data_IF_143052578162
#
_entry.id   IF_143052578162
#
_cell.length_a   1.000
_cell.length_b   1.000
_cell.length_c   1.000
_cell.angle_alpha   90.00
_cell.angle_beta   90.00
_cell.angle_gamma   90.00
#
_symmetry.space_group_name_H-M   'P 1'
#
loop_
_entity.id
_entity.type
_entity.pdbx_description
1 polymer ?
#
# COMPACT_ATOMS: atom_id res chain seq x y z
N UNK A 1 -6.48 -16.48 15.10
CA UNK A 1 -5.29 -16.42 16.00
C UNK A 1 -5.35 -16.77 17.39
N UNK A 2 -6.09 -15.68 18.75
CA UNK A 2 -6.22 -16.57 20.12
C UNK A 2 -7.10 -17.68 20.45
N UNK A 3 -8.11 -17.51 19.51
CA UNK A 3 -8.54 -19.24 20.22
C UNK A 3 -7.49 -20.16 19.40
N UNK A 4 -7.04 -20.20 18.71
CA UNK A 4 -6.10 -21.01 17.81
C UNK A 4 -4.98 -21.22 18.43
N UNK A 5 -4.30 -20.27 19.88
CA UNK A 5 -3.02 -20.35 20.04
C UNK A 5 -3.39 -21.18 21.44
N UNK A 6 -4.99 -20.95 22.07
CA UNK A 6 -4.98 -21.44 23.49
C UNK A 6 -5.77 -22.91 22.96
N UNK A 7 -6.35 -23.29 21.73
CA UNK A 7 -6.42 -24.71 21.70
C UNK A 7 -5.46 -25.46 21.38
N UNK A 8 -4.15 -24.86 20.77
CA UNK A 8 -3.19 -25.76 20.41
C UNK A 8 -2.48 -25.49 21.76
N UNK A 9 -2.26 -25.06 22.70
CA UNK A 9 -1.35 -24.70 24.04
C UNK A 9 -2.27 -25.59 25.41
N UNK A 10 -3.88 -26.03 25.40
CA UNK A 10 -4.51 -26.03 26.28
C UNK A 10 -4.33 -25.49 26.89
N UNK A 11 -4.53 -24.10 26.59
CA UNK A 11 -4.62 -23.06 27.80
C UNK A 11 -5.82 -22.05 27.65
N UNK A 12 -6.14 -21.69 28.57
CA UNK A 12 -7.32 -20.74 28.54
C UNK A 12 -6.49 -19.50 28.82
N UNK A 13 -5.51 -18.76 28.98
CA UNK A 13 -5.31 -17.74 28.67
C UNK A 13 -5.15 -17.03 27.64
N UNK A 14 -5.25 -15.51 27.58
CA UNK A 14 -5.02 -15.25 26.45
C UNK A 14 -3.75 -15.20 25.31
N UNK A 15 -4.17 -16.27 23.95
CA UNK A 15 -2.82 -16.34 23.22
C UNK A 15 -2.40 -17.75 23.98
N UNK A 16 -2.62 -18.80 24.55
CA UNK A 16 -2.17 -19.69 25.34
C UNK A 16 -1.37 -19.39 25.76
N UNK A 17 -1.62 -18.25 26.59
CA UNK A 17 -0.25 -18.10 27.76
C UNK A 17 1.23 -17.67 27.07
N UNK A 18 0.95 -17.27 25.60
CA UNK A 18 2.28 -16.41 24.85
C UNK A 18 2.06 -15.02 25.26
N UNK A 19 3.43 -14.76 24.82
CA UNK A 19 3.90 -13.21 25.09
C UNK A 19 3.51 -12.84 23.47
N UNK A 20 2.77 -11.89 23.07
CA UNK A 20 2.29 -10.80 22.08
C UNK A 20 2.62 -9.56 22.21
N UNK A 21 3.50 -9.02 21.22
CA UNK A 21 3.54 -7.87 21.37
C UNK A 21 3.01 -7.02 19.46
N UNK A 22 2.00 -6.56 19.24
CA UNK A 22 1.45 -5.78 18.41
C UNK A 22 2.16 -4.40 18.34
N UNK A 23 2.43 -4.67 16.78
CA UNK A 23 3.08 -3.16 16.42
C UNK A 23 2.21 -2.94 15.11
N UNK A 24 1.86 -1.70 15.12
CA UNK A 24 0.65 -0.98 14.05
C UNK A 24 0.39 0.61 14.64
N UNK A 25 0.14 1.07 13.20
CA UNK A 25 -0.29 2.83 13.49
C UNK A 25 -1.69 2.50 12.88
N UNK A 26 -2.76 2.84 14.20
CA UNK A 26 -4.37 2.44 14.38
C UNK A 26 -4.94 3.93 13.06
N UNK A 27 -3.72 4.75 12.82
CA UNK A 27 -4.51 6.28 12.17
C UNK A 27 -3.61 5.56 10.56
N UNK A 28 -3.41 3.87 10.19
CA UNK A 28 -3.75 3.83 9.17
C UNK A 28 -4.66 3.43 8.31
N UNK A 29 -4.28 2.87 7.18
CA UNK A 29 -5.68 1.79 6.62
C UNK A 29 -6.51 0.97 7.27
N UNK A 30 -7.83 0.90 7.20
CA UNK A 30 -8.60 -0.29 8.42
C UNK A 30 -7.85 -1.88 7.26
N UNK A 31 -8.20 -3.15 8.15
CA UNK A 31 -8.22 -4.36 7.70
C UNK A 31 -9.15 -4.38 6.53
N UNK A 32 -8.40 -4.55 5.13
CA UNK A 32 -9.80 -4.67 4.21
C UNK A 32 -10.62 -6.12 3.74
N UNK A 33 -12.18 -5.81 3.95
CA UNK A 33 -13.25 -6.85 3.63
C UNK A 33 -13.79 -7.17 2.30
N UNK A 34 -13.36 -7.90 1.32
CA UNK A 34 -13.84 -7.70 0.36
C UNK A 34 -15.31 -7.60 0.41
N UNK A 35 -16.05 -6.71 -0.50
CA UNK A 35 -17.50 -6.65 -0.63
C UNK A 35 -18.18 -6.11 0.80
N UNK A 36 -17.16 -5.79 2.04
CA UNK A 36 -17.57 -5.76 3.32
C UNK A 36 -18.28 -4.41 3.45
N UNK A 37 -19.18 -4.01 4.31
CA UNK A 37 -19.70 -2.65 5.09
C UNK A 37 -18.27 -2.10 5.74
N UNK A 38 -18.59 -0.55 5.81
CA UNK A 38 -17.78 0.52 6.19
C UNK A 38 -17.85 -0.25 8.02
N UNK A 39 -18.91 -1.12 8.61
CA UNK A 39 -19.13 -1.22 9.85
C UNK A 39 -18.21 -2.65 10.34
N UNK A 40 -18.51 -3.33 9.34
CA UNK A 40 -17.41 -4.98 9.01
C UNK A 40 -16.39 -4.22 9.46
N UNK A 41 -15.66 -3.68 8.25
CA UNK A 41 -14.11 -3.35 8.78
C UNK A 41 -13.49 -2.51 9.83
N UNK A 42 -14.41 -1.90 10.58
CA UNK A 42 -14.23 -1.52 11.90
C UNK A 42 -14.33 -2.70 13.03
N UNK A 43 -15.39 -3.46 12.72
CA UNK A 43 -15.54 -4.92 13.86
C UNK A 43 -14.42 -5.83 13.46
N UNK A 44 -13.74 -5.55 12.45
CA UNK A 44 -12.41 -6.50 12.14
C UNK A 44 -11.14 -5.68 12.86
N UNK A 45 -11.27 -4.77 13.11
CA UNK A 45 -9.98 -4.09 13.72
C UNK A 45 -9.64 -4.58 15.04
N UNK A 46 -8.26 -4.84 15.16
CA UNK A 46 -7.97 -5.08 16.87
C UNK A 46 -8.42 -4.08 17.86
N UNK A 47 -8.85 -2.59 17.64
CA UNK A 47 -9.20 -1.76 18.42
C UNK A 47 -10.94 -2.14 18.57
N UNK A 48 -11.74 -2.84 17.79
CA UNK A 48 -13.18 -3.55 18.21
C UNK A 48 -12.88 -4.71 18.84
N UNK A 49 -11.59 -5.22 18.54
CA UNK A 49 -11.96 -6.53 19.28
C UNK A 49 -11.64 -6.81 20.53
N UNK A 50 -12.54 -7.82 21.67
CA UNK A 50 -12.69 -7.89 22.89
C UNK A 50 -11.39 -8.32 23.65
N UNK A 51 -10.03 -8.33 23.43
CA UNK A 51 -8.96 -8.53 23.57
C UNK A 51 -8.04 -6.94 24.03
N UNK A 52 -9.23 -5.81 23.35
CA UNK A 52 -8.47 -4.83 23.59
C UNK A 52 -8.29 -4.16 24.89
N UNK A 53 -9.06 -4.04 25.65
CA UNK A 53 -9.42 -4.01 26.62
C UNK A 53 -8.65 -4.46 27.89
N UNK A 54 -7.83 -5.56 27.67
CA UNK A 54 -7.00 -6.62 28.13
C UNK A 54 -5.31 -6.58 27.75
N UNK A 55 -5.14 -5.37 26.68
CA UNK A 55 -3.90 -5.14 25.89
C UNK A 55 -3.23 -4.36 26.94
N UNK A 56 -1.83 -4.10 27.47
CA UNK A 56 -0.96 -2.75 27.60
C UNK A 56 -0.82 -2.16 26.40
N UNK A 57 -1.07 -0.99 26.76
CA UNK A 57 -0.52 0.16 25.63
C UNK A 57 0.11 0.98 25.72
N UNK A 58 1.45 0.59 24.94
CA UNK A 58 2.52 1.70 24.88
C UNK A 58 2.63 2.42 23.32
N UNK A 59 3.07 3.90 23.82
CA UNK A 59 2.95 4.81 22.55
C UNK A 59 4.55 5.19 22.56
N UNK A 60 4.52 4.99 21.23
CA UNK A 60 6.01 6.37 20.71
C UNK A 60 5.68 7.41 20.43
N UNK A 61 6.27 8.48 20.55
CA UNK A 61 5.91 9.82 20.63
C UNK A 61 7.01 10.43 19.47
N UNK A 62 8.11 10.26 19.49
CA UNK A 62 9.14 10.37 18.66
C UNK A 62 9.17 10.12 17.05
N UNK A 63 9.03 10.98 16.01
CA UNK A 63 8.96 10.42 14.30
C UNK A 63 10.28 10.70 13.77
N UNK A 64 10.86 9.35 13.86
CA UNK A 64 12.33 8.93 13.81
C UNK A 64 12.64 9.21 12.04
N UNK A 65 10.93 9.18 11.12
CA UNK A 65 11.66 9.22 10.07
C UNK A 65 11.83 10.72 9.51
N UNK A 66 11.03 11.54 9.96
CA UNK A 66 11.04 12.42 9.47
C UNK A 66 11.87 14.04 10.56
N UNK A 67 12.87 12.87 11.46
CA UNK A 67 13.06 13.55 12.82
C UNK A 67 13.56 15.04 12.24
N UNK A 68 14.15 14.83 10.89
CA UNK A 68 15.24 16.35 10.48
C UNK A 68 14.55 17.80 9.82
N UNK A 69 12.96 17.15 9.69
CA UNK A 69 11.28 17.82 9.21
C UNK A 69 10.66 18.44 10.10
N UNK A 70 10.97 18.95 10.93
CA UNK A 70 9.86 19.37 11.90
C UNK A 70 8.37 19.99 11.59
N UNK A 71 8.47 20.60 10.69
CA UNK A 71 7.37 21.12 9.85
C UNK A 71 6.31 20.09 9.21
N UNK A 72 7.01 18.99 8.65
CA UNK A 72 6.22 17.88 7.79
C UNK A 72 6.00 17.28 8.56
N UNK A 73 6.83 16.82 9.82
CA UNK A 73 6.51 16.26 10.97
C UNK A 73 5.18 16.60 11.57
N UNK A 74 5.18 17.73 12.03
CA UNK A 74 4.04 18.41 12.69
C UNK A 74 2.35 18.14 11.95
N UNK A 75 2.79 18.63 10.47
CA UNK A 75 1.92 18.33 9.64
C UNK A 75 1.15 17.30 9.15
N UNK A 76 2.14 16.25 9.14
CA UNK A 76 1.76 14.99 9.41
C UNK A 76 0.76 14.17 10.42
N UNK A 77 1.39 14.62 11.91
CA UNK A 77 0.65 14.67 12.95
C UNK A 77 -0.76 15.40 12.55
N UNK A 78 -0.63 16.55 12.06
CA UNK A 78 -2.09 17.11 12.32
C UNK A 78 -3.07 16.68 11.31
N UNK A 79 -2.77 15.73 10.16
CA UNK A 79 -3.51 15.03 9.03
C UNK A 79 -3.81 13.93 9.87
N UNK A 80 -2.99 13.01 10.63
CA UNK A 80 -2.93 11.91 11.13
C UNK A 80 -4.46 12.46 12.38
N UNK A 81 -4.02 12.92 12.96
CA UNK A 81 -5.15 12.90 14.36
C UNK A 81 -6.60 13.42 13.69
N UNK A 82 -6.76 13.93 12.61
CA UNK A 82 -7.89 14.80 12.51
C UNK A 82 -8.42 16.49 12.67
N UNK A 83 -7.15 16.76 12.58
CA UNK A 83 -6.94 18.16 13.88
C UNK A 83 -6.31 19.28 12.61
N UNK A 84 -5.95 19.00 11.35
CA UNK A 84 -5.93 19.80 9.93
C UNK A 84 -7.28 21.00 9.89
N UNK A 85 -7.14 22.01 9.58
CA UNK A 85 -8.56 22.85 8.75
C UNK A 85 -8.88 21.72 7.76
N UNK A 86 -9.84 21.82 7.88
CA UNK A 86 -10.45 20.64 6.75
C UNK A 86 -11.53 21.55 6.00
N UNK A 87 -11.32 21.51 4.84
CA UNK A 87 -12.04 22.73 3.55
C UNK A 87 -13.63 22.69 4.08
N UNK A 88 -14.40 23.35 3.37
CA UNK A 88 -15.51 23.33 3.08
C UNK A 88 -16.46 21.84 2.70
N UNK A 89 -15.65 20.88 2.50
CA UNK A 89 -16.12 19.38 1.59
C UNK A 89 -15.89 18.53 2.19
N UNK A 90 -14.92 18.74 3.77
CA UNK A 90 -14.72 17.35 4.51
C UNK A 90 -13.32 16.67 4.20
N UNK A 91 -12.61 17.66 3.25
CA UNK A 91 -11.43 17.72 2.76
C UNK A 91 -10.01 17.80 2.88
N UNK A 92 -9.01 17.66 3.46
CA UNK A 92 -7.72 18.04 3.71
C UNK A 92 -7.05 19.02 2.68
N UNK A 93 -6.95 20.31 2.64
CA UNK A 93 -6.36 20.97 1.81
C UNK A 93 -4.82 20.49 2.24
N UNK A 94 -4.17 20.16 0.89
CA UNK A 94 -2.35 19.70 0.76
C UNK A 94 -1.55 21.03 0.85
N UNK A 95 -0.51 21.50 1.04
CA UNK A 95 0.37 22.83 1.27
C UNK A 95 0.78 22.62 -0.71
N UNK A 96 0.77 24.26 -1.13
CA UNK A 96 0.95 24.07 -2.46
C UNK A 96 2.14 23.77 -2.73
N UNK A 97 3.23 23.39 -1.95
CA UNK A 97 4.45 23.54 -1.87
C UNK A 97 4.42 21.93 -2.33
N UNK A 98 3.77 20.61 -2.31
CA UNK A 98 3.56 19.23 -2.21
C UNK A 98 2.82 19.04 -3.41
N UNK A 99 2.32 19.87 -4.26
CA UNK A 99 1.49 19.65 -5.48
C UNK A 99 2.14 20.37 -6.74
N UNK A 100 1.63 19.23 -8.09
CA UNK A 100 1.91 19.53 -8.91
C UNK A 100 0.51 20.45 -9.59
N UNK A 101 0.73 21.14 -10.29
CA UNK A 101 -0.45 21.64 -10.96
C UNK A 101 -0.79 20.77 -12.10
N UNK A 102 -2.11 20.64 -11.31
CA UNK A 102 -3.15 19.94 -13.23
C UNK A 102 -3.56 20.75 -14.21
N UNK A 103 -2.88 20.32 -15.70
CA UNK A 103 -3.26 20.82 -16.72
C UNK A 103 -3.87 20.41 -17.60
N UNK A 104 -3.93 18.59 -17.80
CA UNK A 104 -4.25 17.85 -18.25
C UNK A 104 -4.00 16.92 -18.37
N UNK A 105 -4.75 15.44 -18.09
CA UNK A 105 -4.22 14.28 -18.37
C UNK A 105 -2.93 13.52 -18.76
N UNK A 106 -2.47 13.99 -20.02
CA UNK A 106 -1.10 13.25 -20.63
C UNK A 106 -0.36 14.30 -19.63
N UNK A 107 -0.28 15.32 -20.00
CA UNK A 107 1.16 16.62 -19.22
C UNK A 107 0.96 16.11 -17.89
N UNK A 108 -0.28 16.15 -17.19
CA UNK A 108 0.42 16.43 -15.78
C UNK A 108 0.52 15.08 -15.16
N UNK A 109 0.58 14.04 -16.38
CA UNK A 109 1.13 12.81 -15.75
C UNK A 109 2.27 12.66 -16.13
N UNK A 110 3.22 12.92 -16.96
CA UNK A 110 4.37 13.62 -17.91
C UNK A 110 5.09 14.81 -16.60
N UNK A 111 4.63 15.88 -16.20
CA UNK A 111 4.96 16.41 -15.32
C UNK A 111 5.44 15.81 -13.93
N UNK A 112 4.36 14.68 -13.47
CA UNK A 112 4.78 13.96 -11.91
C UNK A 112 5.67 13.06 -12.41
N UNK A 113 6.19 12.57 -13.40
CA UNK A 113 6.65 11.02 -13.82
C UNK A 113 8.25 12.32 -14.04
N UNK A 114 8.44 13.24 -14.39
CA UNK A 114 9.71 14.03 -14.39
C UNK A 114 9.98 14.52 -12.52
N UNK A 115 8.75 15.18 -12.24
CA UNK A 115 9.51 15.49 -10.89
C UNK A 115 9.93 14.16 -9.84
N UNK A 116 9.33 13.01 -10.40
CA UNK A 116 9.99 11.71 -8.85
C UNK A 116 11.19 11.41 -9.78
N UNK A 117 11.08 11.15 -10.81
CA UNK A 117 11.96 10.20 -11.68
C UNK A 117 12.91 11.11 -12.44
N UNK A 118 13.43 12.55 -12.80
CA UNK A 118 13.77 13.28 -13.50
C UNK A 118 14.20 12.35 -14.94
N UNK A 119 15.70 13.09 -15.34
CA UNK A 119 16.10 12.34 -16.51
C UNK A 119 15.80 10.85 -16.03
N UNK A 120 15.11 9.99 -16.51
CA UNK A 120 15.54 8.57 -16.46
C UNK A 120 16.47 7.87 -17.62
N UNK A 121 17.08 8.52 -18.34
CA UNK A 121 18.37 8.37 -19.10
C UNK A 121 19.54 8.63 -18.36
N UNK A 122 19.64 9.34 -17.63
CA UNK A 122 20.68 9.37 -16.69
C UNK A 122 21.11 8.19 -15.35
N UNK A 123 19.96 7.24 -15.36
CA UNK A 123 20.51 6.44 -14.35
C UNK A 123 20.82 5.37 -14.43
N UNK A 124 21.28 4.76 -16.42
CA UNK A 124 21.67 3.76 -16.15
C UNK A 124 23.40 3.45 -16.22
N UNK A 125 23.60 4.59 -15.54
CA UNK A 125 25.27 4.82 -15.00
C UNK A 125 24.99 4.74 -13.73
N UNK A 126 23.99 5.46 -12.87
CA UNK A 126 23.80 5.13 -11.28
C UNK A 126 22.45 4.89 -10.97
N UNK A 127 22.20 3.48 -10.94
CA UNK A 127 20.69 3.18 -10.73
C UNK A 127 20.30 3.08 -9.03
N UNK A 128 21.35 3.34 -8.36
CA UNK A 128 21.13 3.94 -7.00
C UNK A 128 20.23 5.20 -6.43
N UNK A 129 20.28 5.69 -7.85
CA UNK A 129 19.60 7.20 -7.35
C UNK A 129 18.29 7.09 -7.84
N UNK A 130 17.84 6.04 -8.61
CA UNK A 130 16.81 5.47 -8.53
C UNK A 130 16.28 4.39 -7.74
N UNK A 131 16.43 3.91 -7.03
CA UNK A 131 16.35 2.99 -5.63
C UNK A 131 15.33 3.85 -4.36
N UNK A 132 15.29 5.22 -4.75
CA UNK A 132 14.94 5.85 -3.89
C UNK A 132 13.59 6.21 -4.23
N UNK A 133 13.15 6.39 -5.60
CA UNK A 133 11.67 6.79 -6.20
C UNK A 133 10.62 5.95 -5.86
N UNK A 134 9.44 6.66 -5.62
CA UNK A 134 8.13 5.60 -5.98
C UNK A 134 6.98 6.75 -6.19
N UNK A 135 6.49 6.32 -6.99
CA UNK A 135 4.88 6.96 -7.53
C UNK A 135 3.75 5.98 -6.46
N UNK A 136 3.12 6.52 -5.62
CA UNK A 136 2.19 6.08 -5.22
C UNK A 136 0.72 6.00 -5.81
N UNK A 137 0.04 5.14 -6.47
CA UNK A 137 -1.63 5.81 -6.71
C UNK A 137 -2.60 4.93 -6.12
N UNK A 138 -3.55 5.53 -6.12
CA UNK A 138 -5.00 3.91 -5.40
C UNK A 138 -5.53 3.13 -5.76
N UNK A 139 -5.13 3.39 -7.14
CA UNK A 139 -5.95 1.78 -7.83
C UNK A 139 -4.70 1.08 -8.41
N UNK A 140 -4.71 -0.27 -9.17
CA UNK A 140 -3.31 -1.04 -9.70
C UNK A 140 -4.05 -0.68 -11.13
N UNK A 141 -4.88 0.00 -12.14
CA UNK A 141 -5.08 0.50 -12.89
C UNK A 141 -4.20 1.53 -13.15
N UNK A 142 -4.07 2.47 -12.34
CA UNK A 142 -3.39 3.74 -12.72
C UNK A 142 -1.95 3.63 -12.43
N UNK A 143 -1.60 2.50 -11.34
CA UNK A 143 -0.22 1.59 -11.38
C UNK A 143 0.11 1.31 -13.29
N UNK A 144 -0.83 0.33 -13.60
CA UNK A 144 -0.51 -0.23 -14.44
C UNK A 144 0.08 0.90 -15.80
N UNK A 145 -0.72 1.66 -15.85
CA UNK A 145 -0.56 3.06 -16.73
C UNK A 145 0.74 3.79 -16.81
N UNK A 146 0.92 4.38 -15.45
CA UNK A 146 2.06 5.07 -15.22
C UNK A 146 3.30 3.92 -15.48
N UNK A 147 3.38 2.67 -15.02
CA UNK A 147 4.79 1.67 -14.69
C UNK A 147 4.72 1.51 -16.20
N UNK A 148 4.22 1.24 -17.72
CA UNK A 148 3.98 1.37 -18.94
C UNK A 148 4.67 2.66 -19.73
N UNK A 149 4.16 3.71 -19.36
CA UNK A 149 4.95 4.83 -19.57
C UNK A 149 6.25 4.94 -19.31
N UNK A 150 6.49 4.95 -17.73
CA UNK A 150 7.73 4.71 -17.42
C UNK A 150 8.49 3.34 -18.17
N UNK A 151 8.26 2.14 -18.51
CA UNK A 151 9.00 1.47 -19.08
C UNK A 151 9.40 2.01 -20.33
N UNK A 152 8.36 2.44 -21.14
CA UNK A 152 8.73 2.73 -22.88
C UNK A 152 9.89 4.30 -22.46
N UNK A 153 9.71 4.54 -21.77
CA UNK A 153 10.56 5.75 -21.38
C UNK A 153 12.38 5.62 -21.17
N UNK A 154 12.42 4.23 -20.31
CA UNK A 154 13.40 3.45 -20.19
C UNK A 154 14.67 3.55 -21.46
N UNK A 155 15.63 3.50 -21.52
CA UNK A 155 16.61 3.53 -22.53
C UNK A 155 16.81 2.30 -22.30
N UNK A 156 17.12 1.30 -23.51
CA UNK A 156 17.28 -0.46 -23.71
C UNK A 156 16.65 -1.27 -24.58
N UNK A 157 16.93 -2.09 -24.49
CA UNK A 157 16.03 -3.27 -25.48
C UNK A 157 14.24 -3.73 -24.36
N UNK A 158 13.61 -3.33 -25.02
CA UNK A 158 12.21 -4.11 -23.95
C UNK A 158 12.25 -5.59 -24.30
N UNK A 159 12.07 -6.22 -22.84
CA UNK A 159 12.36 -7.60 -22.27
C UNK A 159 10.73 -7.98 -22.37
N UNK A 160 9.93 -9.25 -22.85
CA UNK A 160 8.91 -9.59 -22.37
C UNK A 160 8.99 -10.77 -21.97
N UNK A 161 8.67 -11.07 -20.55
CA UNK A 161 8.32 -12.59 -19.99
C UNK A 161 6.50 -12.85 -20.09
N UNK A 162 6.67 -14.02 -20.57
CA UNK A 162 5.37 -14.77 -20.46
C UNK A 162 5.07 -15.49 -19.36
N UNK A 163 3.65 -15.47 -18.94
CA UNK A 163 3.73 -16.25 -17.96
C UNK A 163 2.83 -17.86 -18.26
N UNK A 164 3.22 -18.38 -17.27
CA UNK A 164 2.46 -19.78 -17.85
C UNK A 164 1.80 -20.56 -16.00
N UNK A 165 0.57 -20.42 -16.33
CA UNK A 165 -0.08 -20.96 -15.58
C UNK A 165 -0.84 -22.37 -15.50
N UNK A 166 -0.59 -23.28 -14.35
CA UNK A 166 -0.47 -24.72 -14.63
C UNK A 166 -1.97 -25.23 -13.39
N UNK A 167 -2.72 -26.01 -13.71
CA UNK A 167 -3.94 -26.72 -13.18
C UNK A 167 -3.44 -27.75 -11.99
N UNK A 168 -3.51 -27.93 -10.80
CA UNK A 168 -3.14 -28.73 -9.93
C UNK A 168 -3.38 -30.51 -10.59
N UNK A 169 -4.59 -30.52 -11.22
CA UNK A 169 -4.91 -31.51 -12.27
C UNK A 169 -4.36 -31.26 -13.34
N UNK A 170 -3.68 -32.04 -14.30
CA UNK A 170 -3.38 -31.64 -15.75
C UNK A 170 -4.63 -31.87 -16.43
N UNK A 171 -5.44 -32.39 -16.17
CA UNK A 171 -6.75 -32.77 -17.12
C UNK A 171 -7.74 -32.02 -17.56
N UNK A 172 -7.74 -30.76 -16.23
CA UNK A 172 -8.73 -29.74 -16.33
C UNK A 172 -7.81 -28.05 -17.37
N UNK A 173 -6.84 -28.24 -17.58
CA UNK A 173 -5.95 -27.23 -18.02
C UNK A 173 -6.70 -26.50 -18.97
N UNK A 174 -7.04 -27.55 -20.26
CA UNK A 174 -7.59 -27.00 -21.53
C UNK A 174 -9.15 -26.37 -20.95
N UNK A 175 -10.13 -27.06 -19.84
CA UNK A 175 -11.23 -25.81 -19.36
C UNK A 175 -10.81 -24.72 -18.55
N UNK A 176 -9.64 -25.05 -17.60
CA UNK A 176 -9.59 -23.68 -17.17
C UNK A 176 -8.80 -22.42 -17.58
N UNK A 177 -7.91 -23.00 -18.75
CA UNK A 177 -6.56 -22.18 -19.15
C UNK A 177 -7.61 -20.65 -19.51
N UNK A 178 -8.60 -20.22 -20.11
CA UNK A 178 -9.00 -19.03 -20.35
C UNK A 178 -9.54 -17.95 -19.11
N UNK A 179 -9.89 -19.14 -17.77
CA UNK A 179 -10.06 -18.79 -16.66
C UNK A 179 -8.56 -18.00 -15.78
N UNK A 180 -7.65 -19.21 -16.06
CA UNK A 180 -6.23 -19.18 -15.41
C UNK A 180 -5.89 -17.47 -16.08
N UNK A 181 -5.96 -16.85 -17.36
CA UNK A 181 -5.40 -16.02 -17.66
C UNK A 181 -6.37 -15.37 -17.77
N UNK A 182 -7.27 -14.81 -16.77
CA UNK A 182 -7.82 -13.55 -16.46
C UNK A 182 -7.35 -13.33 -14.82
N UNK A 183 -6.85 -14.14 -14.32
CA UNK A 183 -6.41 -14.21 -12.89
C UNK A 183 -5.21 -13.00 -12.60
N UNK A 184 -5.80 -11.86 -12.03
CA UNK A 184 -4.59 -11.24 -11.33
C UNK A 184 -4.29 -10.64 -10.23
N UNK A 185 -3.04 -11.89 -9.87
CA UNK A 185 -3.52 -12.25 -8.11
C UNK A 185 -2.30 -11.26 -7.22
N UNK A 186 -2.66 -10.63 -6.51
CA UNK A 186 -1.93 -9.29 -5.41
C UNK A 186 -0.71 -9.43 -5.90
N UNK A 187 0.52 -8.46 -6.37
CA UNK A 187 2.18 -8.50 -6.31
C UNK A 187 2.66 -9.30 -7.40
N UNK A 188 1.56 -10.02 -8.52
CA UNK A 188 2.45 -10.12 -9.49
C UNK A 188 1.94 -9.66 -11.29
N UNK A 189 2.55 -9.76 -12.06
CA UNK A 189 2.19 -8.96 -13.08
C UNK A 189 0.73 -9.85 -13.94
N UNK A 190 0.18 -8.96 -14.46
CA UNK A 190 -1.18 -9.87 -15.13
C UNK A 190 -0.43 -11.08 -16.25
N UNK A 191 -1.47 -11.79 -17.00
CA UNK A 191 -1.21 -12.51 -17.72
C UNK A 191 -0.76 -12.03 -18.89
N UNK A 192 0.30 -12.24 -19.48
CA UNK A 192 0.60 -11.86 -21.33
C UNK A 192 0.38 -13.09 -22.27
#
# INVERSE_FOLDING_TARGET
MDKMLRDITDSRLPFGGKIIVFGGDFRQVLPVIRKGTRQEEVNASLASSYLWSTLTKIRLSENMRARFDPNFSNYLLQVRNGTTPITIENKIKIPNEMLIPYKNDVESLDDLIDAVFQDIGSYLENLSEMTNRAILTPKNNSVDEINTILIQRFPGTVTQYYSFDETIDTSEQGIMEDFLNTLTPNGLPPHE
#
